data_IF_107784517094
#
_entry.id   IF_107784517094
#
_cell.length_a   1.000
_cell.length_b   1.000
_cell.length_c   1.000
_cell.angle_alpha   90.00
_cell.angle_beta   90.00
_cell.angle_gamma   90.00
#
_symmetry.space_group_name_H-M   'P 1'
#
loop_
_entity.id
_entity.type
_entity.pdbx_description
1 polymer ?
#
# COMPACT_ATOMS: atom_id res chain seq x y z
N UNK A 1 -6.36 14.98 61.21
CA UNK A 1 -5.22 13.91 60.19
C UNK A 1 -5.87 13.43 59.10
N UNK A 2 -5.20 14.20 57.83
CA UNK A 2 -5.87 13.93 56.91
C UNK A 2 -4.92 12.57 55.99
N UNK A 3 -5.44 11.30 55.96
CA UNK A 3 -4.05 10.81 55.48
C UNK A 3 -4.13 10.99 53.96
N UNK A 4 -3.34 11.52 53.25
CA UNK A 4 -3.43 11.93 51.62
C UNK A 4 -3.23 10.18 50.89
N UNK A 5 -4.35 9.96 50.49
CA UNK A 5 -4.04 8.41 49.18
C UNK A 5 -3.52 9.49 48.21
N UNK A 6 -2.57 8.78 48.38
CA UNK A 6 -1.14 9.09 46.80
C UNK A 6 -1.95 7.83 45.55
N UNK A 7 -2.65 9.22 45.17
CA UNK A 7 -2.92 8.27 43.68
C UNK A 7 -2.18 7.72 42.57
N UNK A 8 -1.61 6.95 42.40
CA UNK A 8 -0.40 6.86 41.45
C UNK A 8 -0.88 6.51 40.39
N UNK A 9 -0.34 7.37 39.03
CA UNK A 9 -0.95 7.49 37.51
C UNK A 9 -0.69 5.83 37.09
N UNK A 10 -1.80 5.91 36.88
CA UNK A 10 -2.62 4.43 36.55
C UNK A 10 -1.69 4.55 34.71
N UNK A 11 -0.38 3.95 34.57
CA UNK A 11 0.21 3.48 33.49
C UNK A 11 -1.00 3.17 32.50
N UNK A 12 -1.21 3.76 31.39
CA UNK A 12 -1.30 3.25 29.76
C UNK A 12 -0.49 2.69 28.72
N UNK A 13 -0.85 1.76 28.11
CA UNK A 13 -0.10 0.88 27.11
C UNK A 13 -0.31 1.73 25.83
N UNK A 14 0.82 1.95 25.27
CA UNK A 14 0.46 1.81 23.76
C UNK A 14 1.64 0.93 22.79
N UNK A 15 1.18 -0.47 22.42
CA UNK A 15 1.48 -1.63 22.61
C UNK A 15 2.19 -1.59 20.77
N UNK A 16 3.22 -1.72 20.47
CA UNK A 16 3.43 -1.93 19.61
C UNK A 16 4.18 -3.22 18.80
N UNK A 17 3.87 -3.71 17.43
CA UNK A 17 4.84 -4.64 17.30
C UNK A 17 6.32 -4.16 16.56
N UNK A 18 6.95 -3.16 16.40
CA UNK A 18 8.06 -2.42 16.26
C UNK A 18 8.44 -2.04 17.18
N UNK A 19 9.51 -1.73 17.40
CA UNK A 19 10.72 -0.86 18.18
C UNK A 19 10.64 0.28 17.48
N UNK A 20 10.70 1.48 18.09
CA UNK A 20 10.32 2.58 17.63
C UNK A 20 11.93 3.39 18.21
N UNK A 21 12.42 4.52 17.55
CA UNK A 21 14.01 5.27 18.26
C UNK A 21 13.09 6.21 18.95
N UNK A 22 13.61 6.61 20.93
CA UNK A 22 13.67 6.71 21.62
C UNK A 22 12.97 8.54 21.48
N UNK A 23 12.98 9.06 20.90
CA UNK A 23 12.26 10.16 20.39
C UNK A 23 11.40 10.38 20.26
N UNK A 24 10.62 8.96 20.04
CA UNK A 24 8.69 9.53 19.69
C UNK A 24 8.52 8.58 21.14
N UNK A 25 9.32 7.99 22.02
CA UNK A 25 8.67 7.47 23.79
C UNK A 25 8.34 8.94 23.92
N UNK A 26 9.55 9.97 23.94
CA UNK A 26 9.41 11.14 24.35
C UNK A 26 8.60 11.81 23.90
N UNK A 27 8.64 12.31 22.70
CA UNK A 27 7.16 12.92 22.24
C UNK A 27 5.80 12.50 22.72
N UNK A 28 5.26 11.12 22.76
CA UNK A 28 4.08 10.45 23.47
C UNK A 28 3.95 11.14 24.86
N UNK A 29 5.37 10.65 25.38
CA UNK A 29 5.49 11.22 27.07
C UNK A 29 4.62 12.83 27.25
N UNK A 30 5.50 13.84 26.63
CA UNK A 30 5.46 14.88 26.16
C UNK A 30 3.62 15.53 26.37
N UNK A 31 2.98 14.65 25.41
CA UNK A 31 1.49 14.59 24.94
C UNK A 31 1.17 14.43 25.80
N UNK A 32 0.97 13.14 26.71
CA UNK A 32 0.08 12.51 27.64
C UNK A 32 1.42 11.49 28.40
N UNK A 33 1.82 12.03 29.71
CA UNK A 33 2.54 11.41 30.78
C UNK A 33 1.96 9.94 31.26
N UNK A 34 0.84 9.69 31.38
CA UNK A 34 0.15 8.14 31.57
C UNK A 34 0.35 7.55 30.70
N UNK A 35 0.77 7.91 29.85
CA UNK A 35 0.89 7.02 28.44
C UNK A 35 2.82 6.59 28.13
N UNK A 36 2.59 5.33 28.25
CA UNK A 36 3.91 4.73 27.29
C UNK A 36 3.65 3.77 26.05
N UNK A 37 5.01 4.17 25.20
CA UNK A 37 4.66 3.89 23.96
C UNK A 37 5.74 2.05 24.49
N UNK A 38 5.31 0.93 24.06
CA UNK A 38 6.09 0.01 24.28
C UNK A 38 6.16 -0.76 22.88
N UNK A 39 7.23 -1.84 22.74
CA UNK A 39 7.49 -2.70 21.91
C UNK A 39 6.84 -4.23 22.36
N UNK A 40 6.27 -4.96 21.74
CA UNK A 40 6.01 -6.28 22.15
C UNK A 40 7.45 -7.40 22.60
N UNK A 41 8.38 -6.83 22.00
CA UNK A 41 10.23 -7.56 22.02
C UNK A 41 10.66 -6.96 23.33
N UNK A 42 10.27 -5.90 23.79
CA UNK A 42 10.65 -5.00 24.91
C UNK A 42 10.13 -4.88 26.11
N UNK A 43 8.92 -5.97 26.52
CA UNK A 43 7.91 -5.35 27.52
C UNK A 43 8.44 -4.83 28.68
N UNK A 44 8.55 -4.10 29.65
CA UNK A 44 8.70 -4.00 30.87
C UNK A 44 7.62 -4.76 32.01
N UNK A 45 8.41 -5.26 32.90
CA UNK A 45 8.33 -6.07 33.93
C UNK A 45 6.76 -5.56 34.76
N UNK A 46 6.31 -4.30 34.31
CA UNK A 46 4.92 -3.48 34.92
C UNK A 46 4.25 -3.74 34.07
N UNK A 47 4.23 -4.24 32.63
CA UNK A 47 3.21 -4.62 31.51
C UNK A 47 2.05 -5.15 31.79
N UNK A 48 1.20 -5.02 31.83
CA UNK A 48 -0.03 -5.47 32.04
C UNK A 48 -1.25 -5.02 30.69
N UNK A 49 -1.79 -6.88 30.37
CA UNK A 49 -2.23 -6.35 28.88
C UNK A 49 -3.81 -5.94 28.96
N UNK A 50 -4.40 -5.45 30.50
CA UNK A 50 -5.49 -4.98 31.17
C UNK A 50 -5.08 -3.31 30.53
N UNK A 51 -4.07 -2.69 30.73
CA UNK A 51 -3.42 -1.40 30.70
C UNK A 51 -3.43 -1.30 29.18
N UNK A 52 -3.35 -2.06 28.15
CA UNK A 52 -3.24 -1.39 26.25
C UNK A 52 -4.39 -1.10 26.21
N UNK A 53 -4.18 0.33 25.70
CA UNK A 53 -5.28 1.03 25.37
C UNK A 53 -5.31 1.54 23.59
N UNK A 54 -4.03 1.40 23.37
CA UNK A 54 -3.81 1.76 21.53
C UNK A 54 -2.85 0.80 21.40
N UNK A 55 -3.03 -0.08 20.22
CA UNK A 55 -2.14 -1.04 19.38
C UNK A 55 -1.22 -0.01 17.86
N UNK A 56 -0.29 -0.26 17.83
CA UNK A 56 0.68 -0.03 16.57
C UNK A 56 0.95 -0.94 15.74
N UNK A 57 0.23 -1.58 14.87
CA UNK A 57 0.19 -3.42 14.54
C UNK A 57 -0.80 -4.00 15.20
N UNK A 58 -1.07 -5.10 14.44
CA UNK A 58 -1.82 -6.05 14.81
C UNK A 58 -1.09 -7.22 14.74
N UNK A 59 -1.54 -8.11 16.09
CA UNK A 59 -1.16 -9.29 15.91
C UNK A 59 -2.45 -10.30 16.34
N UNK A 60 -2.92 -11.68 15.29
CA UNK A 60 -3.94 -12.27 15.89
C UNK A 60 -3.41 -12.55 17.28
N UNK A 61 -2.78 -13.22 17.27
CA UNK A 61 -2.35 -13.61 19.01
C UNK A 61 -2.50 -12.65 20.27
N UNK A 62 -2.80 -11.98 19.72
CA UNK A 62 -3.27 -10.38 20.89
C UNK A 62 -5.10 -10.50 21.02
N UNK A 63 -5.51 -10.97 19.98
CA UNK A 63 -6.98 -11.02 19.93
C UNK A 63 -7.33 -11.82 21.00
N UNK A 64 -7.25 -12.91 21.68
CA UNK A 64 -7.91 -13.76 23.07
C UNK A 64 -7.16 -12.70 24.21
N UNK A 65 -6.21 -11.95 24.22
CA UNK A 65 -6.09 -10.64 25.16
C UNK A 65 -6.73 -9.47 25.31
N UNK A 66 -7.35 -8.37 24.00
CA UNK A 66 -7.45 -7.32 23.63
C UNK A 66 -8.81 -7.36 22.93
N UNK A 67 -9.66 -8.56 22.45
CA UNK A 67 -10.60 -8.20 21.87
C UNK A 67 -11.52 -8.98 23.04
N UNK A 68 -12.20 -8.47 24.00
CA UNK A 68 -12.84 -8.92 25.20
C UNK A 68 -13.98 -7.92 26.24
N UNK A 69 -14.90 -8.19 26.38
CA UNK A 69 -16.32 -7.33 26.46
C UNK A 69 -15.79 -5.96 27.86
N UNK A 70 -14.76 -6.64 28.43
CA UNK A 70 -13.92 -5.49 29.78
C UNK A 70 -12.53 -4.79 28.65
N UNK A 71 -12.10 -5.00 27.59
CA UNK A 71 -10.95 -4.35 26.98
C UNK A 71 -11.18 -2.90 27.40
N UNK A 72 -9.58 -2.51 27.60
CA UNK A 72 -10.01 -1.12 27.92
C UNK A 72 -9.05 -0.77 26.47
N UNK A 73 -8.48 -1.33 25.44
CA UNK A 73 -8.12 -1.40 23.74
C UNK A 73 -9.18 -0.13 23.06
N UNK A 74 -9.38 0.98 23.00
CA UNK A 74 -9.92 2.14 22.30
C UNK A 74 -9.23 2.41 20.72
N UNK A 75 -8.19 1.89 20.33
CA UNK A 75 -8.13 2.47 18.97
C UNK A 75 -6.43 1.00 18.33
N UNK A 76 -6.58 1.24 17.18
CA UNK A 76 -5.40 0.35 16.69
C UNK A 76 -5.23 1.16 15.37
N UNK A 77 -4.01 1.40 15.56
CA UNK A 77 -3.37 2.59 14.14
C UNK A 77 -2.58 0.86 13.35
N UNK A 78 -3.27 0.58 12.40
CA UNK A 78 -2.24 0.12 11.40
C UNK A 78 -1.40 0.35 10.62
N UNK A 79 0.01 -0.37 10.45
CA UNK A 79 1.33 0.13 10.17
C UNK A 79 1.12 0.29 8.28
N UNK A 80 0.12 -0.81 7.84
CA UNK A 80 -0.49 -0.46 6.17
C UNK A 80 -1.58 0.39 5.96
N UNK A 81 -1.42 0.29 5.12
CA UNK A 81 -2.79 1.31 4.34
C UNK A 81 -3.74 0.40 4.16
N UNK A 82 -3.38 -1.10 3.53
CA UNK A 82 -4.88 -1.83 4.05
C UNK A 82 -5.07 -3.04 4.95
N UNK A 83 -6.03 -2.90 5.27
CA UNK A 83 -6.81 -3.66 6.77
C UNK A 83 -7.41 -4.81 6.54
N UNK A 84 -7.42 -5.36 4.98
CA UNK A 84 -7.96 -6.95 4.91
C UNK A 84 -7.96 -8.28 5.85
N UNK A 85 -6.68 -7.77 6.44
CA UNK A 85 -6.01 -8.91 7.38
C UNK A 85 -6.68 -8.72 8.75
N UNK A 86 -7.24 -7.59 9.38
CA UNK A 86 -7.63 -7.11 10.59
C UNK A 86 -8.77 -7.34 10.88
N UNK A 87 -9.11 -7.97 12.05
CA UNK A 87 -10.47 -8.23 12.65
C UNK A 87 -11.75 -7.36 12.67
N UNK A 88 -11.94 -6.55 11.83
CA UNK A 88 -13.00 -5.00 11.79
C UNK A 88 -14.24 -5.61 12.36
N UNK A 89 -15.12 -6.86 12.03
CA UNK A 89 -16.18 -7.07 13.15
C UNK A 89 -16.07 -6.85 14.42
N UNK A 90 -15.09 -7.46 14.85
CA UNK A 90 -14.52 -7.03 16.34
C UNK A 90 -14.41 -5.82 16.74
N UNK A 91 -13.58 -5.33 16.06
CA UNK A 91 -13.08 -3.64 16.33
C UNK A 91 -14.55 -2.89 16.69
N UNK A 92 -15.73 -3.24 15.43
CA UNK A 92 -17.07 -2.53 14.60
C UNK A 92 -17.71 -3.04 16.99
N UNK A 93 -17.68 -4.46 16.69
CA UNK A 93 -18.06 -4.71 18.33
C UNK A 93 -17.85 -3.97 19.28
N UNK A 94 -16.40 -3.85 19.75
CA UNK A 94 -15.89 -3.35 21.04
C UNK A 94 -15.80 -1.94 20.77
N UNK A 95 -16.16 -1.23 19.80
CA UNK A 95 -16.09 0.26 19.54
C UNK A 95 -14.93 0.59 19.75
N UNK A 96 -13.94 -0.16 18.85
CA UNK A 96 -12.54 0.40 18.49
C UNK A 96 -12.57 1.04 17.54
N UNK A 97 -11.46 1.94 17.58
CA UNK A 97 -11.38 2.91 16.37
C UNK A 97 -10.10 2.55 15.82
N UNK A 98 -10.31 2.68 14.11
CA UNK A 98 -9.01 1.86 13.03
C UNK A 98 -8.72 3.05 12.68
N UNK A 99 -7.49 3.43 12.54
CA UNK A 99 -6.72 3.96 11.34
C UNK A 99 -5.47 3.45 10.70
N UNK A 100 -5.09 3.97 9.63
CA UNK A 100 -4.19 3.12 8.75
C UNK A 100 -2.60 4.18 8.41
N UNK A 101 -1.73 3.73 7.63
CA UNK A 101 -0.57 4.45 7.39
C UNK A 101 -1.32 4.55 5.78
N UNK A 102 -2.55 5.28 5.49
CA UNK A 102 -2.17 5.48 4.20
C UNK A 102 -1.81 6.60 3.81
N UNK A 103 -1.29 6.61 3.14
CA UNK A 103 0.08 8.10 2.36
C UNK A 103 1.13 7.39 2.76
N UNK A 104 1.75 6.77 3.91
CA UNK A 104 3.32 6.83 3.84
C UNK A 104 4.01 6.17 2.94
N UNK A 105 3.31 5.36 2.07
CA UNK A 105 3.99 4.75 1.15
C UNK A 105 4.23 5.78 -0.38
N UNK A 106 2.98 6.69 -0.56
CA UNK A 106 2.69 7.33 -1.34
C UNK A 106 4.12 7.73 -2.65
N UNK A 107 5.09 8.32 -1.32
CA UNK A 107 5.97 8.73 -2.24
C UNK A 107 6.94 7.80 -2.62
N UNK A 108 7.43 6.53 -2.03
CA UNK A 108 7.91 5.32 -2.33
C UNK A 108 7.59 4.51 -3.16
N UNK A 109 6.09 4.11 -3.35
CA UNK A 109 5.41 3.37 -4.63
C UNK A 109 5.68 4.14 -5.86
N UNK A 110 5.63 5.53 -5.92
CA UNK A 110 5.09 6.47 -6.92
C UNK A 110 6.87 6.81 -7.29
N UNK A 111 8.33 6.38 -6.83
CA UNK A 111 9.09 6.48 -7.19
C UNK A 111 9.63 5.23 -7.93
N UNK A 112 8.72 4.41 -7.67
CA UNK A 112 9.20 2.70 -7.88
C UNK A 112 8.51 2.70 -9.31
N UNK A 113 7.48 3.26 -9.20
CA UNK A 113 6.74 3.65 -10.83
C UNK A 113 7.51 4.28 -11.71
N UNK A 114 7.60 5.38 -11.60
CA UNK A 114 8.58 6.36 -12.06
C UNK A 114 10.03 5.57 -12.91
N UNK A 115 10.15 4.58 -11.81
CA UNK A 115 11.54 3.71 -12.42
C UNK A 115 11.01 2.89 -13.51
N UNK A 116 9.77 1.77 -13.33
CA UNK A 116 9.56 1.12 -13.77
C UNK A 116 9.01 1.51 -15.62
N UNK A 117 8.47 2.62 -15.77
CA UNK A 117 8.32 3.95 -16.84
C UNK A 117 9.19 4.47 -17.51
N UNK A 118 9.92 4.86 -16.77
CA UNK A 118 11.86 4.78 -17.42
C UNK A 118 12.23 3.73 -17.99
N UNK A 119 12.74 2.57 -17.05
CA UNK A 119 12.59 1.27 -17.53
C UNK A 119 12.25 0.53 -19.23
N UNK A 120 10.92 0.92 -19.07
CA UNK A 120 9.91 0.10 -20.21
C UNK A 120 10.16 1.17 -21.28
N UNK A 121 10.01 2.92 -21.04
CA UNK A 121 10.18 3.81 -22.40
C UNK A 121 11.52 3.92 -22.97
N UNK A 122 12.48 3.71 -21.92
CA UNK A 122 13.91 4.23 -22.45
C UNK A 122 14.62 2.35 -22.87
N UNK A 123 14.16 1.66 -22.97
CA UNK A 123 14.79 0.09 -23.55
C UNK A 123 15.51 -0.60 -22.01
N UNK A 124 15.54 0.15 -21.07
CA UNK A 124 16.83 -0.27 -20.22
C UNK A 124 16.80 -1.72 -19.86
N UNK A 125 15.17 -2.46 -19.77
CA UNK A 125 15.01 -3.59 -18.99
C UNK A 125 15.81 -4.85 -20.32
N UNK A 126 15.45 -4.61 -21.48
CA UNK A 126 16.18 -5.40 -22.63
C UNK A 126 18.17 -5.38 -22.87
N UNK A 127 17.81 -3.80 -22.34
CA UNK A 127 19.35 -3.51 -22.07
C UNK A 127 20.32 -4.29 -21.12
N UNK A 128 19.62 -4.43 -19.63
CA UNK A 128 19.93 -5.23 -18.83
C UNK A 128 20.24 -6.79 -19.39
N UNK A 129 18.96 -7.07 -19.78
CA UNK A 129 19.13 -8.57 -20.66
C UNK A 129 20.28 -9.38 -21.56
N UNK A 130 20.42 -7.77 -22.81
CA UNK A 130 21.89 -7.76 -23.35
C UNK A 130 22.85 -8.35 -22.29
N UNK A 131 22.87 -7.34 -21.09
CA UNK A 131 24.27 -7.26 -20.57
C UNK A 131 24.65 -8.46 -19.80
N UNK A 132 23.29 -9.39 -19.43
CA UNK A 132 23.65 -10.75 -19.38
C UNK A 132 23.83 -11.88 -20.26
N UNK A 133 24.40 -11.54 -21.50
CA UNK A 133 24.68 -12.21 -22.11
C UNK A 133 25.70 -11.59 -22.56
N UNK A 134 25.89 -10.95 -22.69
CA UNK A 134 27.16 -9.75 -23.52
C UNK A 134 26.87 -9.74 -24.79
N UNK A 135 25.93 -9.39 -25.06
CA UNK A 135 25.37 -8.72 -26.54
C UNK A 135 25.26 -7.45 -26.46
N UNK A 136 25.55 -6.77 -27.21
CA UNK A 136 25.32 -5.47 -28.14
C UNK A 136 24.72 -4.83 -29.43
N UNK A 137 23.07 -4.90 -28.90
CA UNK A 137 22.46 -5.04 -30.34
C UNK A 137 21.24 -4.00 -29.70
N UNK A 138 21.48 -2.49 -30.52
CA UNK A 138 21.47 -1.18 -30.10
C UNK A 138 19.73 -1.04 -31.07
N UNK A 139 19.88 -1.79 -32.23
CA UNK A 139 18.65 -1.84 -33.01
C UNK A 139 17.46 -2.61 -32.95
N UNK A 140 17.66 -3.90 -31.65
CA UNK A 140 16.59 -4.45 -31.58
C UNK A 140 16.01 -3.99 -29.84
N UNK A 141 16.47 -2.57 -29.22
CA UNK A 141 15.86 -2.09 -28.26
C UNK A 141 14.75 -1.23 -28.66
N UNK A 142 13.48 -1.57 -27.97
CA UNK A 142 12.14 -0.66 -28.43
C UNK A 142 12.91 0.96 -27.19
N UNK A 143 12.44 2.10 -27.88
CA UNK A 143 12.57 2.98 -26.77
C UNK A 143 11.23 4.00 -27.36
N UNK A 144 10.95 4.96 -26.48
CA UNK A 144 9.95 5.86 -26.43
C UNK A 144 10.11 6.87 -25.36
N UNK A 145 9.29 8.38 -25.71
CA UNK A 145 9.50 9.41 -24.98
C UNK A 145 8.22 8.96 -23.95
N UNK A 146 8.34 8.92 -23.07
CA UNK A 146 7.50 8.89 -21.47
C UNK A 146 6.43 9.86 -21.48
N UNK A 147 6.58 10.89 -22.47
CA UNK A 147 5.25 12.21 -22.20
C UNK A 147 4.03 11.97 -23.66
N UNK A 148 5.02 11.01 -24.86
CA UNK A 148 3.73 10.40 -25.73
C UNK A 148 3.05 9.43 -25.44
N UNK A 149 2.93 8.57 -24.30
CA UNK A 149 2.39 7.54 -23.82
C UNK A 149 1.16 7.81 -23.33
N UNK A 150 0.17 7.26 -23.77
CA UNK A 150 -0.96 6.91 -23.06
C UNK A 150 -1.29 6.49 -22.01
N UNK A 151 -1.39 6.85 -20.54
CA UNK A 151 -0.93 6.21 -19.31
C UNK A 151 -2.13 6.04 -18.55
N UNK A 152 -2.74 4.87 -18.27
CA UNK A 152 -4.14 5.10 -17.08
C UNK A 152 -3.68 4.35 -15.61
N UNK A 153 -4.03 4.93 -15.05
CA UNK A 153 -3.50 4.60 -13.18
C UNK A 153 -5.19 3.92 -12.81
N UNK A 154 -4.91 2.79 -12.59
CA UNK A 154 -6.86 2.14 -12.21
C UNK A 154 -6.06 2.33 -10.55
N UNK A 155 -6.75 3.32 -10.02
CA UNK A 155 -6.46 3.75 -8.30
C UNK A 155 -6.44 4.98 -8.38
N UNK A 156 -7.17 6.27 -8.28
CA UNK A 156 -6.70 7.24 -8.02
C UNK A 156 -6.60 7.86 -6.32
N UNK A 157 -6.11 7.02 -5.14
CA UNK A 157 -6.20 7.26 -4.32
C UNK A 157 -4.10 8.21 -4.22
N UNK A 158 -4.23 8.09 -2.83
CA UNK A 158 -3.06 9.08 -2.45
C UNK A 158 -1.61 8.52 -3.35
N UNK A 159 -1.39 7.01 -3.24
CA UNK A 159 -0.41 6.75 -4.13
C UNK A 159 -1.15 7.48 -5.91
N UNK A 160 -1.80 7.01 -6.76
CA UNK A 160 -2.10 7.08 -7.55
C UNK A 160 -1.66 8.96 -7.86
N UNK A 161 -2.45 10.10 -7.16
CA UNK A 161 -2.53 10.94 -7.15
C UNK A 161 -0.96 11.62 -6.71
N UNK A 162 -0.23 11.18 -6.31
CA UNK A 162 1.84 11.24 -6.08
C UNK A 162 2.05 10.93 -7.30
N UNK A 163 1.82 9.90 -8.20
CA UNK A 163 2.39 9.27 -9.57
C UNK A 163 1.80 10.29 -10.43
N UNK A 164 0.74 10.78 -10.63
CA UNK A 164 -0.07 11.43 -11.64
C UNK A 164 0.47 12.85 -11.36
N UNK A 165 0.83 13.50 -10.36
CA UNK A 165 1.46 14.90 -10.28
C UNK A 165 3.10 14.81 -10.57
N UNK A 166 3.86 13.63 -10.20
CA UNK A 166 5.18 13.31 -10.91
C UNK A 166 5.25 13.36 -12.35
N UNK A 167 4.05 12.38 -13.04
CA UNK A 167 3.79 12.60 -14.39
C UNK A 167 3.78 13.65 -14.76
N UNK A 168 3.04 14.40 -14.35
CA UNK A 168 2.14 15.84 -15.01
C UNK A 168 3.81 16.92 -15.00
N UNK A 169 4.38 16.80 -13.89
CA UNK A 169 5.80 17.41 -14.12
C UNK A 169 6.94 17.09 -15.45
N UNK A 170 6.66 15.95 -15.62
CA UNK A 170 7.66 15.75 -17.23
C UNK A 170 6.68 15.77 -18.42
N UNK A 171 5.21 15.98 -18.14
CA UNK A 171 4.81 16.73 -19.69
C UNK A 171 4.23 15.17 -19.98
N UNK A 172 3.31 14.17 -19.05
CA UNK A 172 2.84 13.62 -19.44
C UNK A 172 1.25 14.03 -18.96
N UNK A 173 0.01 12.97 -19.95
CA UNK A 173 -1.62 13.07 -19.87
C UNK A 173 -1.45 11.85 -19.41
N UNK A 174 -2.01 11.89 -17.66
CA UNK A 174 -2.70 10.87 -17.38
C UNK A 174 -4.54 10.15 -17.03
N UNK A 175 -4.45 9.38 -17.37
CA UNK A 175 -6.38 8.88 -17.10
C UNK A 175 -6.04 8.32 -15.66
N UNK A 176 -7.29 8.55 -15.06
CA UNK A 176 -7.56 7.38 -13.84
C UNK A 176 -8.38 6.89 -13.97
N UNK A 177 -8.73 5.62 -13.49
CA UNK A 177 -9.79 4.91 -13.14
C UNK A 177 -10.37 5.06 -11.57
N UNK A 178 -11.52 5.42 -10.69
CA UNK A 178 -11.59 5.18 -9.32
C UNK A 178 -13.21 4.15 -9.63
N UNK A 179 -14.14 4.09 -8.92
CA UNK A 179 -15.26 3.43 -8.21
C UNK A 179 -16.05 4.42 -9.36
N UNK A 180 -16.33 5.28 -8.98
CA UNK A 180 -17.56 6.52 -9.67
C UNK A 180 -17.19 7.22 -10.35
N UNK A 181 -15.63 7.10 -10.94
CA UNK A 181 -15.31 8.36 -12.35
C UNK A 181 -15.43 9.34 -11.51
N UNK A 182 -15.38 9.80 -10.46
CA UNK A 182 -15.26 11.24 -9.70
C UNK A 182 -13.97 11.81 -10.18
N UNK A 183 -13.92 13.32 -10.38
CA UNK A 183 -12.52 14.01 -10.68
C UNK A 183 -12.02 13.95 -9.67
N UNK A 184 -10.58 13.80 -9.85
CA UNK A 184 -9.00 13.55 -8.83
C UNK A 184 -7.92 14.54 -9.57
N UNK A 185 -7.58 15.09 -8.56
CA UNK A 185 -6.48 16.15 -9.02
C UNK A 185 -5.58 15.63 -9.68
N UNK A 186 -4.75 16.05 -10.65
CA UNK A 186 -3.99 15.67 -11.48
C UNK A 186 -3.98 14.79 -12.76
N UNK A 187 -4.92 14.64 -12.74
CA UNK A 187 -5.65 13.21 -13.74
C UNK A 187 -6.48 14.23 -14.90
N UNK A 188 -5.94 13.83 -16.04
CA UNK A 188 -6.69 15.22 -17.37
C UNK A 188 -8.01 14.09 -17.11
N UNK A 189 -8.78 13.12 -16.95
CA UNK A 189 -9.30 12.24 -16.93
C UNK A 189 -9.79 11.61 -16.30
N UNK A 190 -11.22 11.15 -15.23
CA UNK A 190 -11.21 10.15 -14.69
C UNK A 190 -12.67 9.24 -14.88
N UNK A 191 -12.79 8.22 -15.37
CA UNK A 191 -13.51 7.11 -15.36
C UNK A 191 -13.67 6.23 -14.44
N UNK A 192 -15.16 5.83 -14.53
CA UNK A 192 -15.55 4.45 -13.43
C UNK A 192 -14.90 3.38 -13.82
N UNK A 193 -14.96 2.32 -12.93
CA UNK A 193 -14.07 1.16 -12.82
C UNK A 193 -15.07 0.61 -14.40
N UNK A 194 -15.92 0.57 -14.30
CA UNK A 194 -16.79 -0.42 -15.90
C UNK A 194 -16.27 0.55 -16.93
N UNK A 195 -15.18 1.15 -17.06
CA UNK A 195 -14.52 1.48 -18.17
C UNK A 195 -13.66 1.08 -18.31
N UNK A 196 -12.98 -0.62 -17.36
CA UNK A 196 -11.35 -0.18 -17.03
C UNK A 196 -11.09 -0.71 -19.10
N UNK A 197 -11.81 -1.67 -19.28
CA UNK A 197 -11.44 -2.40 -20.42
C UNK A 197 -11.65 -1.48 -21.91
N UNK A 198 -12.25 -0.27 -21.63
CA UNK A 198 -12.45 0.56 -22.58
C UNK A 198 -10.96 1.63 -22.77
N UNK A 199 -10.74 1.90 -21.35
CA UNK A 199 -9.36 2.65 -21.36
C UNK A 199 -7.96 1.94 -21.64
N UNK A 200 -8.12 0.86 -21.12
CA UNK A 200 -7.34 -0.69 -21.53
C UNK A 200 -6.61 -0.52 -23.23
N UNK A 201 -7.96 -0.42 -24.27
CA UNK A 201 -8.22 -0.64 -25.42
C UNK A 201 -6.86 1.02 -25.72
N UNK A 202 -7.14 1.68 -25.11
CA UNK A 202 -6.52 3.25 -25.45
C UNK A 202 -5.13 3.12 -24.84
N UNK A 203 -4.89 3.07 -24.02
CA UNK A 203 -3.50 3.11 -23.12
C UNK A 203 -2.59 2.18 -23.90
N UNK A 204 -1.34 2.68 -23.88
CA UNK A 204 -0.22 2.05 -23.97
C UNK A 204 0.41 1.34 -22.58
N UNK A 205 -0.02 2.36 -21.52
CA UNK A 205 0.52 1.64 -20.26
C UNK A 205 -0.90 1.52 -19.18
N UNK A 206 -0.86 0.67 -18.82
CA UNK A 206 -1.99 0.48 -16.99
C UNK A 206 -1.10 -0.11 -16.29
N UNK A 207 -1.46 1.00 -15.09
CA UNK A 207 -0.72 0.74 -13.95
C UNK A 207 -1.87 0.04 -12.70
N UNK A 208 -2.01 -1.04 -11.83
CA UNK A 208 -2.72 -1.17 -10.88
C UNK A 208 -2.00 -0.93 -9.89
N UNK A 209 -3.29 0.02 -9.06
CA UNK A 209 -2.77 0.31 -7.64
C UNK A 209 -3.67 0.20 -6.68
N UNK A 210 -4.51 -0.89 -7.11
CA UNK A 210 -6.33 -1.00 -6.22
C UNK A 210 -5.77 -1.55 -5.04
N UNK A 211 -6.42 -1.52 -3.69
CA UNK A 211 -6.80 -2.34 -2.98
C UNK A 211 -6.99 -3.95 -3.24
N UNK A 212 -7.34 -4.89 -2.59
CA UNK A 212 -7.94 -6.21 -2.73
C UNK A 212 -9.38 -6.40 -2.12
N UNK A 213 -10.61 -6.16 -2.99
CA UNK A 213 -12.07 -6.51 -2.92
C UNK A 213 -12.29 -7.98 -3.26
N UNK A 214 -13.35 -7.67 -3.37
CA UNK A 214 -14.13 -8.73 -4.09
C UNK A 214 -14.29 -8.39 -5.54
N UNK A 215 -14.75 -7.01 -5.62
CA UNK A 215 -14.90 -6.62 -7.10
C UNK A 215 -13.67 -6.37 -7.54
N UNK A 216 -12.13 -6.52 -7.05
CA UNK A 216 -10.75 -6.57 -7.82
C UNK A 216 -10.42 -7.86 -7.91
N UNK A 217 -10.51 -8.96 -7.24
CA UNK A 217 -9.98 -10.12 -7.30
C UNK A 217 -10.32 -10.40 -8.89
N UNK A 218 -9.26 -10.74 -9.88
CA UNK A 218 -8.88 -11.45 -11.26
C UNK A 218 -9.52 -10.29 -11.69
N UNK A 219 -9.63 -9.27 -11.73
CA UNK A 219 -9.96 -7.88 -12.38
C UNK A 219 -9.13 -8.01 -13.82
N UNK A 220 -7.64 -8.21 -13.72
CA UNK A 220 -7.07 -8.01 -14.94
C UNK A 220 -6.90 -9.93 -15.20
N UNK A 221 -7.92 -10.39 -16.09
CA UNK A 221 -8.43 -11.66 -16.47
C UNK A 221 -7.75 -12.27 -18.06
N UNK A 222 -7.52 -12.89 -18.42
CA UNK A 222 -7.78 -12.88 -19.88
C UNK A 222 -8.27 -12.11 -20.56
N UNK A 223 -9.92 -11.55 -20.82
CA UNK A 223 -10.26 -10.60 -21.82
C UNK A 223 -9.71 -8.94 -21.73
N UNK A 224 -9.37 -9.06 -20.31
CA UNK A 224 -8.44 -7.50 -20.34
C UNK A 224 -7.08 -7.65 -20.82
N UNK A 225 -6.09 -8.72 -20.89
CA UNK A 225 -5.00 -8.56 -21.82
C UNK A 225 -5.61 -8.73 -23.19
N UNK A 226 -6.33 -9.02 -23.97
CA UNK A 226 -6.49 -9.58 -24.93
C UNK A 226 -7.74 -8.01 -25.56
N UNK A 227 -7.61 -7.38 -24.47
CA UNK A 227 -8.29 -5.69 -25.13
C UNK A 227 -7.14 -4.57 -24.86
N UNK A 228 -6.11 -4.76 -24.04
CA UNK A 228 -4.67 -4.10 -24.52
C UNK A 228 -3.96 -4.06 -25.93
N UNK A 229 -3.41 -3.00 -26.10
CA UNK A 229 -2.88 -2.64 -27.24
C UNK A 229 -1.31 -4.09 -26.78
N UNK A 230 -1.16 -4.65 -28.18
CA UNK A 230 0.04 -5.53 -28.42
C UNK A 230 1.18 -5.24 -27.83
N UNK A 231 1.57 -3.50 -28.04
CA UNK A 231 2.91 -2.92 -27.67
C UNK A 231 2.62 -2.25 -26.06
N UNK A 232 1.45 -2.52 -25.31
CA UNK A 232 1.25 -2.14 -24.22
C UNK A 232 1.88 -2.78 -23.07
N UNK A 233 1.75 -1.87 -21.86
CA UNK A 233 2.70 -2.37 -20.98
C UNK A 233 1.51 -2.68 -19.68
N UNK A 234 1.85 -3.54 -18.75
CA UNK A 234 0.76 -3.67 -17.74
C UNK A 234 1.96 -3.56 -16.35
N UNK A 235 1.52 -2.69 -15.62
CA UNK A 235 2.44 -2.36 -14.03
C UNK A 235 1.15 -3.00 -12.90
N UNK A 236 1.72 -3.79 -12.06
CA UNK A 236 0.99 -4.29 -10.76
C UNK A 236 1.42 -4.03 -9.61
N UNK A 237 1.18 -3.02 -8.44
CA UNK A 237 1.59 -2.55 -7.52
C UNK A 237 1.05 -2.78 -6.33
N UNK A 238 -0.51 -3.02 -6.78
CA UNK A 238 -1.82 -3.16 -5.79
C UNK A 238 -1.53 -4.44 -5.09
N UNK A 239 -2.62 -5.82 -5.48
CA UNK A 239 -2.12 -7.28 -4.44
C UNK A 239 -2.45 -8.07 -6.00
N UNK A 240 -1.30 -9.19 -5.69
CA UNK A 240 -1.32 -10.64 -6.30
C UNK A 240 -3.00 -11.09 -6.84
N UNK A 241 -3.50 -11.33 -5.91
CA UNK A 241 -4.83 -11.85 -6.30
C UNK A 241 -5.66 -10.82 -7.17
N UNK A 242 -5.54 -9.43 -7.94
CA UNK A 242 -6.47 -8.62 -8.70
C UNK A 242 -5.58 -9.41 -9.93
N UNK A 243 -4.62 -9.97 -10.17
CA UNK A 243 -3.99 -10.49 -11.45
C UNK A 243 -4.91 -12.01 -11.70
N UNK A 244 -4.98 -12.39 -12.75
CA UNK A 244 -5.12 -13.85 -13.01
C UNK A 244 -3.57 -14.19 -13.79
N UNK A 245 -2.38 -14.84 -13.03
CA UNK A 245 -1.26 -15.47 -13.33
C UNK A 245 -1.15 -16.13 -14.57
N UNK A 246 -2.10 -16.87 -14.61
CA UNK A 246 -1.61 -17.75 -15.72
C UNK A 246 -2.36 -16.58 -17.10
N UNK A 247 -3.57 -16.11 -16.92
CA UNK A 247 -3.54 -15.31 -18.15
C UNK A 247 -2.42 -14.48 -18.52
N UNK A 248 -2.05 -13.68 -17.53
CA UNK A 248 -0.72 -12.35 -17.45
C UNK A 248 0.31 -13.35 -18.55
N UNK A 249 1.06 -14.15 -18.19
CA UNK A 249 1.79 -15.36 -18.51
C UNK A 249 1.69 -15.98 -19.99
N UNK A 250 -0.20 -16.38 -20.35
CA UNK A 250 -0.01 -16.51 -21.63
C UNK A 250 -0.47 -14.92 -22.49
N UNK A 251 -0.34 -14.00 -21.83
CA UNK A 251 -0.79 -13.10 -22.66
C UNK A 251 1.35 -12.32 -23.30
N UNK A 252 1.94 -12.64 -22.35
CA UNK A 252 3.38 -12.26 -22.52
C UNK A 252 4.09 -13.50 -23.57
N UNK A 253 3.59 -14.51 -23.42
CA UNK A 253 4.20 -15.88 -24.45
C UNK A 253 3.58 -15.74 -25.46
N UNK A 254 2.46 -15.24 -25.59
CA UNK A 254 1.64 -15.04 -27.27
C UNK A 254 1.72 -13.54 -28.13
N UNK A 255 3.00 -12.63 -27.14
CA UNK A 255 3.17 -11.07 -27.58
C UNK A 255 1.90 -10.90 -27.72
N UNK A 256 0.85 -10.70 -26.77
CA UNK A 256 -0.53 -10.04 -27.01
C UNK A 256 0.10 -8.84 -26.05
N UNK A 257 0.74 -9.05 -24.73
CA UNK A 257 1.37 -7.80 -24.73
C UNK A 257 3.12 -7.47 -24.55
N UNK A 258 3.29 -6.41 -24.58
CA UNK A 258 4.77 -6.26 -24.93
C UNK A 258 5.81 -6.17 -24.06
N UNK A 259 5.09 -6.09 -22.73
CA UNK A 259 5.92 -5.70 -21.36
C UNK A 259 5.14 -5.67 -19.80
N UNK A 260 5.33 -6.50 -19.22
CA UNK A 260 4.71 -6.15 -17.60
C UNK A 260 5.90 -5.86 -16.43
N UNK A 261 5.28 -5.73 -15.46
CA UNK A 261 5.82 -5.44 -14.14
C UNK A 261 4.90 -5.82 -12.94
N UNK A 262 5.36 -6.74 -12.16
CA UNK A 262 4.39 -7.07 -10.77
C UNK A 262 5.36 -6.93 -10.03
N UNK A 263 4.88 -6.21 -8.77
CA UNK A 263 5.77 -6.01 -7.16
C UNK A 263 5.30 -7.08 -6.33
N UNK A 264 4.08 -7.45 -6.52
CA UNK A 264 2.87 -8.89 -5.83
C UNK A 264 2.71 -9.77 -7.05
N UNK A 265 2.13 -10.67 -5.90
CA UNK A 265 1.95 -12.13 -6.58
C UNK A 265 0.68 -12.94 -5.92
N UNK A 266 0.70 -14.00 -6.41
CA UNK A 266 -0.48 -14.69 -5.44
C UNK A 266 0.07 -16.30 -5.76
N UNK A 267 0.56 -17.12 -4.85
CA UNK A 267 1.08 -16.69 -3.43
C UNK A 267 2.04 -15.79 -3.13
N UNK A 268 2.55 -15.27 -2.03
CA UNK A 268 3.57 -14.40 -1.61
C UNK A 268 3.98 -15.27 -0.72
N UNK A 269 5.83 -15.76 -0.64
CA UNK A 269 6.55 -15.82 -1.93
C UNK A 269 5.91 -16.32 -3.07
N UNK A 270 6.55 -15.62 -4.65
CA UNK A 270 6.34 -16.49 -5.09
C UNK A 270 7.35 -17.45 -5.50
N UNK A 271 6.58 -19.00 -5.65
CA UNK A 271 7.22 -20.13 -5.44
C UNK A 271 8.29 -20.06 -6.96
N UNK A 272 9.77 -20.98 -6.10
CA UNK A 272 11.03 -21.19 -7.00
C UNK A 272 10.65 -21.67 -8.07
N UNK A 273 9.83 -22.52 -8.66
CA UNK A 273 8.98 -23.41 -9.76
C UNK A 273 8.03 -22.29 -10.40
N UNK A 274 7.48 -21.44 -9.81
CA UNK A 274 6.52 -20.74 -10.75
C UNK A 274 6.78 -20.21 -12.25
N UNK A 275 6.24 -20.36 -13.14
CA UNK A 275 6.67 -20.52 -14.49
C UNK A 275 6.79 -18.69 -15.12
N UNK A 276 5.88 -17.87 -13.76
CA UNK A 276 6.36 -16.49 -14.58
C UNK A 276 7.73 -16.03 -14.10
N UNK A 277 8.29 -16.54 -13.53
CA UNK A 277 10.10 -16.46 -13.28
C UNK A 277 10.82 -16.34 -14.81
N UNK A 278 10.06 -16.93 -15.88
CA UNK A 278 10.76 -17.50 -16.57
C UNK A 278 9.98 -17.07 -18.11
N UNK A 279 8.80 -15.95 -17.68
CA UNK A 279 7.86 -15.43 -18.31
C UNK A 279 8.68 -14.41 -19.10
N UNK A 280 8.64 -14.26 -20.29
CA UNK A 280 9.27 -12.95 -21.61
C UNK A 280 8.91 -11.81 -21.13
N UNK A 281 9.75 -10.84 -21.08
CA UNK A 281 9.34 -9.39 -20.93
C UNK A 281 8.43 -8.89 -19.20
N UNK A 282 8.85 -9.88 -18.55
CA UNK A 282 8.42 -9.68 -16.91
C UNK A 282 9.41 -9.39 -15.95
N UNK A 283 8.87 -9.00 -15.46
CA UNK A 283 9.92 -7.68 -14.11
C UNK A 283 9.05 -7.95 -13.03
N UNK A 284 9.78 -8.89 -12.24
CA UNK A 284 9.32 -9.32 -11.01
C UNK A 284 10.14 -8.57 -9.88
N UNK A 285 9.74 -7.99 -8.56
CA UNK A 285 10.29 -7.06 -7.60
C UNK A 285 9.16 -7.99 -6.63
N UNK A 286 10.25 -8.21 -5.37
CA UNK A 286 9.78 -9.10 -4.09
C UNK A 286 8.74 -8.21 -3.20
N UNK A 287 7.68 -7.50 -3.70
CA UNK A 287 6.78 -6.49 -2.49
C UNK A 287 7.28 -5.44 -2.09
N UNK A 288 8.63 -4.81 -2.44
CA UNK A 288 9.09 -3.54 -2.33
C UNK A 288 9.08 -2.19 -2.48
N UNK A 289 7.76 -1.89 -3.64
CA UNK A 289 8.04 -0.78 -4.34
C UNK A 289 7.14 0.29 -3.00
N UNK A 290 6.56 -0.28 -2.04
CA UNK A 290 6.67 0.63 -0.61
C UNK A 290 7.44 0.44 0.28
N UNK A 291 9.05 0.11 0.09
CA UNK A 291 9.77 -0.03 0.84
C UNK A 291 10.36 1.81 1.31
N UNK A 292 10.77 2.46 2.33
CA UNK A 292 11.41 3.60 2.61
C UNK A 292 11.95 3.55 4.25
N UNK A 293 13.40 4.47 3.95
CA UNK A 293 13.85 4.68 5.21
C UNK A 293 13.54 5.58 5.81
N UNK A 294 12.70 6.23 5.59
CA UNK A 294 11.95 7.14 6.32
C UNK A 294 10.59 6.59 6.87
N UNK A 295 10.15 5.27 6.60
CA UNK A 295 9.18 4.47 7.33
C UNK A 295 8.66 5.43 8.62
N UNK A 296 9.36 4.95 9.80
CA UNK A 296 9.50 5.72 11.53
C UNK A 296 9.21 6.86 11.50
N UNK A 297 9.39 7.84 10.67
CA UNK A 297 9.20 9.19 10.86
C UNK A 297 7.77 9.66 9.88
N UNK A 298 7.27 9.27 8.66
CA UNK A 298 6.23 9.42 7.97
C UNK A 298 4.93 8.35 9.15
N UNK A 299 5.12 7.61 9.09
CA UNK A 299 3.96 7.09 10.44
C UNK A 299 3.86 7.84 11.58
N UNK A 300 4.81 7.62 12.35
CA UNK A 300 5.27 8.66 13.32
C UNK A 300 4.20 10.31 13.62
N UNK A 301 4.34 10.73 11.77
CA UNK A 301 3.69 11.74 12.16
C UNK A 301 1.94 11.68 11.84
N UNK A 302 1.65 10.92 11.36
CA UNK A 302 0.33 10.31 11.41
C UNK A 302 -0.05 9.92 12.55
N UNK A 303 0.44 9.25 13.25
CA UNK A 303 0.19 8.38 14.52
C UNK A 303 0.31 9.89 15.42
N UNK A 304 0.92 10.42 15.90
CA UNK A 304 1.19 11.39 17.02
C UNK A 304 0.21 12.56 16.80
N UNK A 305 -0.06 12.78 15.43
CA UNK A 305 -1.36 13.99 15.17
C UNK A 305 -3.10 12.93 15.32
N UNK A 306 -3.02 11.90 15.28
CA UNK A 306 -3.68 11.28 16.09
C UNK A 306 -4.06 10.59 17.37
N UNK A 307 -2.89 10.59 17.99
CA UNK A 307 -2.77 10.80 19.32
C UNK A 307 -3.09 12.07 19.85
N UNK A 308 -2.43 13.06 19.72
CA UNK A 308 -3.06 14.39 20.04
C UNK A 308 -4.56 14.55 19.76
N UNK A 309 -5.50 14.21 19.02
CA UNK A 309 -6.69 14.41 18.74
C UNK A 309 -7.56 12.79 20.21
N UNK A 310 -7.02 11.83 19.49
CA UNK A 310 -7.86 10.97 20.69
C UNK A 310 -7.57 11.06 22.19
N UNK A 311 -6.81 11.56 22.92
CA UNK A 311 -6.07 12.13 24.25
C UNK A 311 -6.89 13.21 24.81
N UNK A 312 -7.42 14.25 23.31
CA UNK A 312 -8.48 15.53 23.35
C UNK A 312 -9.96 15.20 24.13
N UNK A 313 -10.45 14.01 22.49
CA UNK A 313 -11.35 14.32 22.04
C UNK A 313 -12.14 12.45 21.85
N UNK A 314 -11.04 12.06 21.65
CA UNK A 314 -11.50 10.40 21.72
C UNK A 314 -11.66 10.36 19.90
N UNK A 315 -11.22 10.92 19.16
CA UNK A 315 -11.11 11.22 18.01
C UNK A 315 -10.12 10.89 16.84
N UNK A 316 -10.09 10.83 15.64
CA UNK A 316 -9.02 10.29 14.87
C UNK A 316 -9.46 11.28 14.12
N UNK A 317 -7.90 12.24 13.47
CA UNK A 317 -8.27 13.22 12.16
C UNK A 317 -7.41 12.42 10.71
N UNK A 318 -6.96 11.67 10.91
CA UNK A 318 -6.12 11.60 9.82
C UNK A 318 -6.58 9.70 9.10
N UNK A 319 -7.09 9.15 8.23
CA UNK A 319 -6.67 7.90 7.81
C UNK A 319 -7.62 7.35 9.17
N UNK A 320 -9.04 7.55 9.99
CA UNK A 320 -9.99 6.38 10.07
C UNK A 320 -10.26 5.83 8.98
N UNK A 321 -10.61 4.81 9.39
CA UNK A 321 -11.04 3.76 8.42
C UNK A 321 -12.34 3.14 8.85
N UNK A 322 -13.58 3.19 8.15
CA UNK A 322 -14.79 2.71 8.54
C UNK A 322 -14.61 1.29 8.40
N UNK A 323 -15.24 0.88 9.78
CA UNK A 323 -15.28 -1.09 10.02
C UNK A 323 -16.06 -1.38 9.28
N UNK A 324 -17.23 -0.38 8.76
CA UNK A 324 -18.29 -1.17 7.82
C UNK A 324 -17.86 -1.35 5.86
N UNK A 325 -16.74 -0.36 5.97
CA UNK A 325 -16.47 -0.67 4.08
C UNK A 325 -14.95 -1.05 4.50
N UNK A 326 -14.40 -1.09 5.16
CA UNK A 326 -12.38 -1.35 4.96
C UNK A 326 -11.64 -0.49 4.77
N UNK A 327 -12.32 0.77 4.68
CA UNK A 327 -11.27 2.07 3.71
C UNK A 327 -11.76 3.21 4.36
#
# INVERSE_FOLDING_TARGET
>A
MYTSAKGGIVLKYILSKRSFRSIYHEKVQQLAPDYQLVSINELPDSFRWEQVVITIGWDKKWADKLLHSATNLKWVQSISAGVDYLPLESFAKYGILLSNGSGIHAQSISDHLLGLLLMKTRGLFPAMQQQMTHTWESETIPYDNLSEQVITIVGTGQIGQELARKLSLLGCSVQGINTTGRKTPYFSQTYPLTNLHACAQESDIVINILPLTEDTRHLYDQPFFQAMKKTGSFINVGRGPSVDSHALLAALQANELAFASIDVTDPEPLPKDDPLWDAPNLLITPHISGQTAHFQSLFMEIFLKNFSSFIQNHSLTKNEVSLENGY
#
